data_IF_812911642427
#
_entry.id   IF_812911642427
#
_cell.length_a   1.000
_cell.length_b   1.000
_cell.length_c   1.000
_cell.angle_alpha   90.00
_cell.angle_beta   90.00
_cell.angle_gamma   90.00
#
_symmetry.space_group_name_H-M   'P 1'
#
loop_
_entity.id
_entity.type
_entity.pdbx_description
1 polymer ?
#
# COMPACT_ATOMS: atom_id res chain seq x y z
N UNK A 1 8.84 -13.10 -11.52
CA UNK A 1 8.66 -11.70 -11.76
C UNK A 1 7.98 -10.87 -12.15
N UNK A 2 7.10 -10.16 -11.14
CA UNK A 2 6.03 -8.97 -11.55
C UNK A 2 6.40 -7.99 -11.34
N UNK A 3 5.95 -7.62 -13.39
CA UNK A 3 6.19 -5.97 -13.74
C UNK A 3 5.39 -5.47 -13.32
N UNK A 4 5.75 -3.91 -12.30
CA UNK A 4 4.74 -2.65 -12.54
C UNK A 4 5.61 -1.93 -12.43
N UNK A 5 5.64 -0.98 -13.89
CA UNK A 5 5.95 0.08 -14.16
C UNK A 5 6.71 1.23 -13.50
N UNK A 6 5.66 1.31 -12.39
CA UNK A 6 5.34 2.59 -11.77
C UNK A 6 6.16 1.99 -10.37
N UNK A 7 6.29 0.72 -10.21
CA UNK A 7 7.74 0.28 -8.91
C UNK A 7 8.69 0.58 -9.44
N UNK A 8 9.99 1.32 -8.85
CA UNK A 8 11.47 1.59 -9.37
C UNK A 8 12.06 0.80 -8.57
N UNK A 9 11.94 0.67 -7.27
CA UNK A 9 12.92 -0.30 -6.25
C UNK A 9 12.23 -1.08 -5.32
N UNK A 10 12.53 -2.18 -5.07
CA UNK A 10 12.11 -3.22 -3.82
C UNK A 10 13.32 -3.85 -3.12
N UNK A 11 12.83 -3.66 -2.05
CA UNK A 11 13.57 -4.07 -0.88
C UNK A 11 12.69 -4.85 -0.02
N UNK A 12 13.55 -6.06 0.20
CA UNK A 12 12.97 -7.33 0.95
C UNK A 12 13.56 -6.88 2.22
N UNK A 13 12.64 -6.71 3.29
CA UNK A 13 12.48 -6.90 4.58
C UNK A 13 12.38 -8.58 5.36
N UNK A 14 13.30 -9.20 5.64
CA UNK A 14 13.09 -10.49 6.21
C UNK A 14 13.18 -10.66 7.64
N UNK A 15 12.17 -11.41 7.94
CA UNK A 15 11.73 -11.91 9.44
C UNK A 15 13.06 -12.97 9.90
N UNK A 16 13.08 -12.94 11.06
CA UNK A 16 14.09 -13.94 11.66
C UNK A 16 14.55 -15.44 11.31
N UNK A 17 13.50 -15.83 11.07
CA UNK A 17 12.93 -17.02 10.04
C UNK A 17 13.59 -17.05 9.13
N UNK A 18 13.80 -16.06 8.36
CA UNK A 18 13.82 -16.01 6.83
C UNK A 18 13.08 -16.01 5.98
N UNK A 19 11.65 -15.94 6.45
CA UNK A 19 10.17 -15.72 6.02
C UNK A 19 10.47 -14.16 5.36
N UNK A 20 9.87 -13.77 4.32
CA UNK A 20 9.59 -12.56 3.73
C UNK A 20 8.28 -11.94 4.92
N UNK A 21 8.67 -10.56 5.55
CA UNK A 21 7.59 -10.03 6.22
C UNK A 21 6.87 -8.87 5.37
N UNK A 22 8.10 -8.11 5.21
CA UNK A 22 7.83 -6.82 4.72
C UNK A 22 8.65 -6.34 3.28
N UNK A 23 8.02 -5.68 2.33
CA UNK A 23 8.72 -5.44 1.09
C UNK A 23 8.63 -3.79 0.86
N UNK A 24 9.82 -3.52 0.87
CA UNK A 24 9.98 -2.02 0.31
C UNK A 24 9.45 -1.69 -1.40
N UNK A 25 8.67 -0.86 -1.82
CA UNK A 25 8.96 -0.12 -2.81
C UNK A 25 8.62 1.07 -3.23
N UNK A 26 9.00 1.32 -4.00
CA UNK A 26 8.77 3.02 -4.64
C UNK A 26 7.44 2.96 -5.88
N UNK A 27 6.27 3.15 -5.57
CA UNK A 27 5.54 3.76 -6.78
C UNK A 27 4.82 5.06 -6.20
N UNK A 28 4.60 5.43 -7.95
CA UNK A 28 4.20 6.89 -8.25
C UNK A 28 2.30 7.23 -7.72
N UNK A 29 2.08 7.83 -7.65
CA UNK A 29 0.66 8.12 -7.62
C UNK A 29 0.40 9.54 -7.69
N UNK A 30 -1.41 9.77 -7.14
CA UNK A 30 -1.80 10.90 -6.97
C UNK A 30 -0.99 11.73 -6.00
N UNK A 31 -0.72 13.11 -6.03
CA UNK A 31 -0.77 13.79 -4.50
C UNK A 31 -1.43 14.00 -3.92
N UNK A 32 -2.72 14.90 -5.14
CA UNK A 32 -4.19 14.92 -4.21
C UNK A 32 -5.51 14.96 -5.29
N UNK A 33 -6.41 14.73 -4.81
CA UNK A 33 -7.74 14.70 -5.53
C UNK A 33 -7.39 16.04 -6.24
N UNK A 34 -7.05 17.18 -5.94
CA UNK A 34 -7.71 18.61 -5.86
C UNK A 34 -6.52 19.21 -6.92
N UNK A 35 -5.53 17.78 -7.45
CA UNK A 35 -4.61 18.59 -8.67
C UNK A 35 -4.32 17.08 -9.33
N UNK A 36 -3.76 17.54 -10.22
CA UNK A 36 -3.20 16.41 -11.26
C UNK A 36 -1.32 16.03 -11.01
N UNK A 37 -1.11 16.53 -10.40
CA UNK A 37 0.37 16.24 -9.54
C UNK A 37 0.67 14.88 -9.60
N UNK A 38 1.13 13.88 -9.69
CA UNK A 38 1.67 12.84 -9.31
C UNK A 38 3.20 12.96 -8.63
N UNK A 39 3.43 11.85 -7.53
CA UNK A 39 4.65 11.83 -6.50
C UNK A 39 4.64 10.36 -6.22
N UNK A 40 6.32 10.15 -6.05
CA UNK A 40 6.48 9.12 -5.61
C UNK A 40 6.63 8.94 -4.16
N UNK A 41 5.80 7.70 -3.64
CA UNK A 41 5.76 6.83 -2.33
C UNK A 41 6.17 5.89 -2.11
N UNK A 42 7.13 5.88 -1.31
CA UNK A 42 7.97 5.10 -0.49
C UNK A 42 6.50 4.08 -0.14
N UNK A 43 6.10 2.78 -0.25
CA UNK A 43 5.50 1.72 0.52
C UNK A 43 5.98 0.76 1.01
N UNK A 44 6.09 0.51 2.30
CA UNK A 44 5.78 -0.46 2.81
C UNK A 44 4.64 -1.75 2.96
N UNK A 45 5.10 -2.80 2.71
CA UNK A 45 3.77 -3.77 2.20
C UNK A 45 4.00 -4.52 3.47
N UNK A 46 3.12 -5.13 4.11
CA UNK A 46 3.08 -6.20 5.50
C UNK A 46 2.68 -7.57 4.13
N UNK A 47 3.27 -8.23 3.95
CA UNK A 47 2.90 -9.71 3.99
C UNK A 47 2.34 -11.11 4.90
N UNK A 48 3.14 -10.50 6.34
CA UNK A 48 2.97 -11.93 7.37
C UNK A 48 1.89 -12.19 7.00
N UNK A 49 0.44 -12.05 6.74
CA UNK A 49 -0.25 -13.08 6.87
C UNK A 49 -0.50 -13.31 5.19
N UNK A 50 -0.09 -12.74 4.06
CA UNK A 50 -0.40 -13.16 2.74
C UNK A 50 0.29 -14.78 2.40
N UNK A 51 -0.71 -15.38 2.10
CA UNK A 51 -1.54 -14.98 0.83
C UNK A 51 -2.88 -15.78 1.67
N UNK A 52 -3.10 -15.77 2.81
CA UNK A 52 -4.38 -16.40 3.39
C UNK A 52 -5.23 -14.92 3.61
N UNK A 53 -3.87 -13.55 3.21
CA UNK A 53 -4.93 -12.40 4.31
C UNK A 53 -4.41 -11.51 3.15
N UNK A 54 -5.03 -10.46 3.15
CA UNK A 54 -4.61 -9.28 2.54
C UNK A 54 -3.45 -9.07 2.79
N UNK A 55 -2.58 -8.15 2.19
CA UNK A 55 -1.43 -7.59 2.75
C UNK A 55 -2.16 -6.17 3.62
N UNK A 56 -0.89 -5.75 3.91
CA UNK A 56 -0.99 -4.04 4.43
C UNK A 56 -0.50 -2.94 3.83
N UNK A 57 -0.53 -2.36 3.24
CA UNK A 57 0.30 -1.10 2.90
C UNK A 57 0.57 0.52 3.73
N UNK A 58 1.52 0.89 4.10
CA UNK A 58 2.00 1.50 4.43
C UNK A 58 3.09 2.53 3.82
N UNK A 59 2.33 4.08 4.28
CA UNK A 59 3.11 5.14 3.52
C UNK A 59 4.64 5.17 4.45
N UNK A 60 5.72 5.50 3.83
CA UNK A 60 7.11 5.29 4.67
C UNK A 60 7.66 7.08 4.29
N UNK A 61 7.00 7.66 2.67
CA UNK A 61 7.47 8.86 2.75
C UNK A 61 6.42 9.22 1.57
N UNK A 62 5.72 10.57 1.61
CA UNK A 62 6.14 11.45 2.08
C UNK A 62 5.71 11.29 3.95
N UNK A 63 6.02 12.18 4.81
CA UNK A 63 5.53 12.27 6.38
C UNK A 63 4.06 12.48 6.07
N UNK A 64 3.59 12.31 7.65
CA UNK A 64 1.72 12.10 7.83
C UNK A 64 1.60 13.30 7.58
N UNK A 65 2.16 14.27 7.64
CA UNK A 65 1.56 15.95 7.49
C UNK A 65 2.08 16.16 6.31
N UNK A 66 2.65 15.47 5.62
CA UNK A 66 3.23 16.13 4.21
C UNK A 66 2.35 15.89 3.14
N UNK A 67 1.16 14.61 3.61
CA UNK A 67 0.33 13.74 2.75
C UNK A 67 -0.65 14.87 2.58
N UNK A 68 -1.25 14.38 1.63
CA UNK A 68 -2.59 15.05 0.14
C UNK A 68 -3.31 13.98 0.26
N UNK A 69 -3.21 13.13 -0.24
CA UNK A 69 -4.01 11.84 -0.79
C UNK A 69 -5.43 11.57 0.78
N UNK A 70 -6.30 11.78 -0.04
CA UNK A 70 -7.37 11.57 0.45
C UNK A 70 -7.56 10.22 1.18
N UNK A 71 -6.90 9.33 0.59
CA UNK A 71 -7.73 7.63 0.76
C UNK A 71 -6.22 7.00 1.97
N UNK A 72 -5.04 7.94 2.34
CA UNK A 72 -4.16 7.91 3.21
C UNK A 72 -4.35 8.57 4.54
N UNK A 73 -4.20 7.21 5.26
CA UNK A 73 -4.97 7.35 6.86
C UNK A 73 -3.63 8.02 8.22
N UNK A 74 -4.15 8.79 8.66
CA UNK A 74 -2.96 9.20 9.23
C UNK A 74 -2.05 7.81 10.75
N UNK A 75 -1.20 8.47 10.91
CA UNK A 75 -0.04 7.29 11.09
C UNK A 75 -0.11 7.16 13.26
N UNK A 76 -1.24 7.15 12.89
CA UNK A 76 -1.75 7.01 14.69
C UNK A 76 -1.97 5.31 14.84
N UNK A 77 -2.55 5.07 14.56
CA UNK A 77 -3.24 3.85 14.79
C UNK A 77 -2.66 2.73 14.09
N UNK A 78 -1.42 2.15 13.58
CA UNK A 78 -0.67 1.34 13.14
C UNK A 78 0.60 1.27 13.32
N UNK A 79 1.29 1.30 14.68
CA UNK A 79 2.39 0.67 14.55
C UNK A 79 2.74 -0.27 14.02
N UNK A 80 3.93 -0.18 13.04
CA UNK A 80 4.77 -0.74 12.41
C UNK A 80 5.87 -1.06 13.40
N UNK A 81 6.39 -2.32 12.98
CA UNK A 81 7.73 -2.80 13.60
C UNK A 81 8.85 -1.77 13.43
N UNK A 82 9.71 -1.44 14.08
CA UNK A 82 9.88 -1.38 15.56
C UNK A 82 9.04 -0.37 15.86
N UNK A 83 8.19 -0.50 15.85
CA UNK A 83 7.21 1.15 16.42
C UNK A 83 7.01 2.15 15.76
N UNK A 84 6.96 1.87 14.49
CA UNK A 84 6.73 3.29 14.26
C UNK A 84 5.57 3.77 13.32
N UNK A 85 4.87 4.30 13.95
CA UNK A 85 3.51 4.72 13.25
C UNK A 85 3.72 4.98 11.94
N UNK A 86 2.69 4.73 11.31
CA UNK A 86 2.62 4.93 9.57
C UNK A 86 1.48 4.91 9.18
N UNK A 87 1.38 5.59 7.84
CA UNK A 87 -0.01 6.13 7.25
C UNK A 87 -0.61 4.96 6.28
N UNK A 88 -1.68 4.11 7.05
CA UNK A 88 -2.03 2.62 6.13
C UNK A 88 -2.79 3.37 4.58
N UNK A 89 -2.31 2.83 3.67
CA UNK A 89 -3.29 2.84 2.22
C UNK A 89 -4.20 2.49 2.13
N UNK A 90 -5.76 3.12 2.27
CA UNK A 90 -7.09 2.41 2.21
C UNK A 90 -7.21 2.21 0.82
N UNK A 91 -7.73 0.66 0.51
CA UNK A 91 -7.59 0.22 -0.66
C UNK A 91 -9.24 0.23 -1.51
N UNK A 92 -10.03 0.42 -0.63
CA UNK A 92 -11.50 0.15 -0.66
C UNK A 92 -11.81 -1.14 -0.19
N UNK A 93 -13.04 -1.64 -0.91
CA UNK A 93 -13.83 -3.13 -0.45
C UNK A 93 -13.18 -3.79 -1.71
N UNK A 94 -11.97 -4.48 -1.12
CA UNK A 94 -11.24 -4.91 -2.00
C UNK A 94 -11.55 -6.77 -1.83
N UNK A 95 -11.52 -6.96 -0.41
CA UNK A 95 -11.72 -8.17 0.02
C UNK A 95 -12.31 -9.73 -0.30
N UNK A 96 -13.50 -9.03 -1.22
CA UNK A 96 -14.54 -10.28 -1.88
C UNK A 96 -13.59 -10.52 -2.99
N UNK A 97 -12.86 -9.43 -4.19
CA UNK A 97 -12.57 -9.77 -5.08
C UNK A 97 -10.94 -11.01 -4.75
N UNK A 98 -10.35 -10.30 -3.73
CA UNK A 98 -9.38 -11.09 -2.99
C UNK A 98 -9.54 -12.70 -2.90
N UNK A 99 -10.76 -12.78 -2.04
CA UNK A 99 -10.94 -14.07 -1.48
C UNK A 99 -11.95 -14.81 -2.89
N UNK A 100 -12.25 -14.62 -3.69
CA UNK A 100 -13.23 -15.59 -5.17
C UNK A 100 -11.56 -15.72 -6.05
N UNK A 101 -10.36 -15.19 -5.76
CA UNK A 101 -9.16 -15.14 -6.50
C UNK A 101 -8.81 -17.42 -6.07
N UNK A 102 -8.96 -17.88 -6.78
CA UNK A 102 -8.02 -19.00 -6.36
C UNK A 102 -7.11 -18.87 -5.37
N UNK A 103 -6.23 -20.03 -4.27
CA UNK A 103 -5.14 -19.80 -3.27
C UNK A 103 -3.81 -19.66 -4.41
N UNK A 104 -3.92 -19.24 -5.53
CA UNK A 104 -2.56 -18.73 -6.76
C UNK A 104 -2.30 -18.09 -5.84
N UNK A 105 -0.96 -17.73 -5.49
CA UNK A 105 0.26 -16.81 -5.01
C UNK A 105 -0.03 -15.70 -5.82
N UNK A 106 0.51 -15.63 -6.96
CA UNK A 106 0.69 -14.72 -8.07
C UNK A 106 -0.11 -14.10 -8.93
N UNK A 107 -1.34 -14.50 -8.59
CA UNK A 107 -2.91 -14.05 -8.81
C UNK A 107 -3.21 -12.82 -7.57
N UNK A 108 -3.06 -13.49 -6.73
CA UNK A 108 -3.62 -12.73 -5.43
C UNK A 108 -2.42 -11.43 -5.44
N UNK A 109 -0.98 -11.82 -5.32
CA UNK A 109 -0.08 -10.36 -5.30
C UNK A 109 -0.41 -9.82 -6.97
N UNK A 110 -0.05 -9.93 -7.61
CA UNK A 110 -0.30 -9.10 -9.06
C UNK A 110 -1.76 -8.33 -8.85
N UNK A 111 -2.96 -8.98 -8.43
CA UNK A 111 -3.85 -8.34 -8.20
C UNK A 111 -4.32 -7.38 -7.40
N UNK A 112 -3.70 -7.63 -5.80
CA UNK A 112 -3.30 -6.89 -4.78
C UNK A 112 -2.52 -5.20 -5.10
N UNK A 113 -1.54 -5.52 -5.91
CA UNK A 113 -0.27 -4.54 -5.97
C UNK A 113 -1.43 -3.91 -7.44
N UNK A 114 -1.99 -4.20 -8.34
CA UNK A 114 -2.71 -3.62 -9.29
C UNK A 114 -3.50 -2.38 -8.37
N UNK A 115 -4.27 -3.08 -7.66
CA UNK A 115 -5.56 -2.66 -6.47
C UNK A 115 -4.73 -1.23 -5.74
N UNK A 116 -3.63 -1.75 -5.13
CA UNK A 116 -3.12 -0.30 -4.27
C UNK A 116 -2.25 0.59 -5.87
N UNK A 117 -1.59 0.09 -6.79
CA UNK A 117 -1.60 0.79 -7.25
C UNK A 117 -2.53 1.90 -8.49
N UNK A 118 -3.64 1.45 -8.06
CA UNK A 118 -5.36 1.99 -8.39
C UNK A 118 -5.64 3.13 -7.64
N UNK A 119 -6.14 2.64 -6.01
CA UNK A 119 -5.97 3.38 -4.89
C UNK A 119 -5.56 4.50 -5.24
N UNK A 120 -3.62 4.28 -5.02
CA UNK A 120 -2.81 5.68 -5.27
C UNK A 120 -2.89 6.47 -6.22
N UNK A 121 -3.59 6.04 -7.76
CA UNK A 121 -3.64 6.72 -8.95
C UNK A 121 -4.90 7.79 -9.33
N UNK A 122 -5.56 7.25 -8.19
CA UNK A 122 -7.25 7.55 -8.21
C UNK A 122 -7.77 7.87 -7.01
N UNK A 123 -7.42 9.11 -6.54
CA UNK A 123 -7.81 9.63 -5.07
C UNK A 123 -9.67 9.40 -5.32
N UNK A 124 -10.18 8.76 -4.50
CA UNK A 124 -11.59 8.27 -4.07
C UNK A 124 -11.85 9.75 -2.92
N UNK A 125 -13.09 10.25 -3.45
CA UNK A 125 -13.96 11.57 -2.38
C UNK A 125 -14.62 11.19 -1.93
N UNK A 126 -15.05 9.60 -1.91
CA UNK A 126 -16.52 9.52 -1.95
C UNK A 126 -16.09 8.66 -0.04
N UNK A 127 -14.66 8.28 0.08
CA UNK A 127 -14.68 6.95 0.85
C UNK A 127 -12.90 7.65 1.49
N UNK A 128 -13.30 8.96 2.36
CA UNK A 128 -11.78 9.59 2.75
C UNK A 128 -11.23 9.26 4.07
N UNK A 129 -10.14 8.76 3.65
CA UNK A 129 -9.14 8.28 5.30
C UNK A 129 -9.01 9.51 5.89
N UNK A 130 -8.76 10.77 5.30
CA UNK A 130 -8.23 12.06 5.90
C UNK A 130 -8.90 13.18 5.30
N UNK A 131 -8.98 13.85 6.26
CA UNK A 131 -9.79 15.62 5.54
C UNK A 131 -8.57 16.60 4.89
N UNK A 132 -8.42 16.27 4.30
CA UNK A 132 -7.43 17.20 3.22
C UNK A 132 -8.49 18.21 1.96
#
# INVERSE_FOLDING_TARGET
KIDYPSAVSIRNLRLPNGNFGVVQLTMIGRQSHRNSKTIWYQILIDFRGFPAELPYAYVRSPDDSQIMHCNIYHADRYPFAPRIPLCNVCIGDYSAIFSGLKKDRLQRLSCYLNQLQYALSNPNTGDTARSV
#
